data_IF_304061472712
#
_entry.id   IF_304061472712
#
_cell.length_a   1.000
_cell.length_b   1.000
_cell.length_c   1.000
_cell.angle_alpha   90.00
_cell.angle_beta   90.00
_cell.angle_gamma   90.00
#
_symmetry.space_group_name_H-M   'P 1'
#
loop_
_entity.id
_entity.type
_entity.pdbx_description
1 polymer ?
#
# COMPACT_ATOMS: atom_id res chain seq x y z
N UNK A 1 -4.81 -7.02 -17.68
CA UNK A 1 -3.66 -7.89 -17.38
C UNK A 1 -2.49 -7.42 -17.12
N UNK A 2 -2.13 -7.35 -15.60
CA UNK A 2 -0.56 -6.91 -14.73
C UNK A 2 0.32 -7.85 -15.66
N UNK A 3 1.95 -7.16 -16.27
CA UNK A 3 3.04 -7.62 -16.60
C UNK A 3 3.62 -7.80 -15.07
N UNK A 4 4.33 -8.73 -15.41
CA UNK A 4 5.09 -9.30 -13.46
C UNK A 4 6.41 -8.59 -14.23
N UNK A 5 7.06 -7.56 -13.17
CA UNK A 5 8.52 -6.97 -13.26
C UNK A 5 9.45 -8.44 -12.96
N UNK A 6 10.69 -8.34 -13.08
CA UNK A 6 11.53 -9.35 -12.80
C UNK A 6 12.80 -8.75 -11.98
N UNK A 7 13.03 -7.18 -12.31
CA UNK A 7 14.36 -6.90 -11.18
C UNK A 7 13.62 -5.79 -10.31
N UNK A 8 14.11 -5.64 -9.34
CA UNK A 8 13.23 -4.98 -8.15
C UNK A 8 13.97 -3.80 -7.62
N UNK A 9 13.92 -2.73 -8.31
CA UNK A 9 14.73 -1.49 -8.20
C UNK A 9 14.53 -0.94 -6.96
N UNK A 10 15.48 -0.68 -6.01
CA UNK A 10 15.47 -0.41 -4.36
C UNK A 10 14.66 0.35 -4.53
N UNK A 11 13.61 0.75 -3.50
CA UNK A 11 12.61 1.76 -3.13
C UNK A 11 13.42 2.34 -2.86
N UNK A 12 12.99 3.92 -2.61
CA UNK A 12 13.18 5.22 -1.89
C UNK A 12 13.15 5.26 -0.57
N UNK A 13 11.81 4.80 -0.23
CA UNK A 13 11.78 4.32 1.11
C UNK A 13 11.02 3.43 1.41
N UNK A 14 11.22 2.91 2.64
CA UNK A 14 11.24 1.25 3.05
C UNK A 14 10.28 1.22 4.19
N UNK A 15 8.95 1.24 3.81
CA UNK A 15 8.30 0.76 4.93
C UNK A 15 8.13 -0.21 6.05
N UNK A 16 9.13 -0.87 6.00
CA UNK A 16 9.25 -2.12 7.17
C UNK A 16 10.22 -1.26 7.99
N UNK A 17 10.86 -0.05 7.82
CA UNK A 17 11.48 0.30 8.39
C UNK A 17 11.15 1.76 9.30
N UNK A 18 10.34 2.49 8.37
CA UNK A 18 9.75 3.87 8.94
C UNK A 18 8.44 4.24 7.96
N UNK A 19 8.00 5.53 8.55
CA UNK A 19 6.58 5.86 7.90
C UNK A 19 7.27 6.62 6.76
N UNK A 20 6.89 6.58 5.64
CA UNK A 20 7.50 7.12 4.73
C UNK A 20 6.30 8.22 4.07
N UNK A 21 6.91 9.14 2.78
CA UNK A 21 6.10 10.56 2.28
C UNK A 21 6.00 10.24 1.08
N UNK A 22 4.89 10.69 0.41
CA UNK A 22 5.03 10.98 -1.25
C UNK A 22 4.20 12.58 -1.59
N UNK A 23 4.47 12.76 -2.93
CA UNK A 23 4.16 13.95 -3.06
C UNK A 23 2.72 13.14 -4.21
N UNK A 24 1.67 14.16 -3.89
CA UNK A 24 0.66 13.90 -4.66
C UNK A 24 -0.53 15.32 -4.57
N UNK A 25 -0.87 15.56 -5.91
CA UNK A 25 -1.16 16.81 -6.02
C UNK A 25 -1.11 18.34 -5.24
N UNK A 26 0.52 18.02 -5.06
CA UNK A 26 0.98 18.89 -4.51
C UNK A 26 1.33 19.21 -3.10
N UNK A 27 0.94 17.70 -2.15
CA UNK A 27 0.64 17.97 -0.62
C UNK A 27 1.70 16.51 -0.62
N UNK A 28 2.07 16.40 0.59
CA UNK A 28 2.58 15.73 1.50
C UNK A 28 2.42 14.29 2.07
N UNK A 29 1.86 13.16 1.19
CA UNK A 29 0.82 12.07 1.73
C UNK A 29 2.01 10.98 2.35
N UNK A 30 1.68 11.08 3.71
CA UNK A 30 2.63 10.22 4.92
C UNK A 30 1.71 8.91 5.37
N UNK A 31 2.37 7.72 4.98
CA UNK A 31 2.15 6.16 5.10
C UNK A 31 2.74 5.75 5.86
N UNK A 32 2.28 4.70 6.73
CA UNK A 32 2.90 4.16 7.72
C UNK A 32 2.33 3.06 7.95
N UNK A 33 2.98 1.65 8.07
CA UNK A 33 2.32 0.19 9.16
C UNK A 33 2.76 0.85 10.54
N UNK A 34 1.55 -0.06 11.15
CA UNK A 34 1.87 0.31 12.59
C UNK A 34 3.17 -0.89 12.83
N UNK A 35 2.81 -1.80 12.39
CA UNK A 35 3.96 -2.98 12.70
C UNK A 35 5.17 -3.34 11.78
N UNK A 36 6.10 -3.43 12.11
CA UNK A 36 7.13 -3.06 11.47
C UNK A 36 8.68 -4.30 11.96
N UNK A 37 8.90 -4.88 11.01
CA UNK A 37 8.52 -5.23 9.47
C UNK A 37 7.29 -5.57 9.18
N UNK A 38 6.86 -5.31 7.97
CA UNK A 38 5.43 -6.07 7.29
C UNK A 38 5.34 -7.34 7.25
N UNK A 39 4.49 -8.42 7.30
CA UNK A 39 4.47 -9.89 7.80
C UNK A 39 3.33 -10.34 6.81
N UNK A 40 3.78 -11.32 5.83
CA UNK A 40 2.93 -12.16 5.17
C UNK A 40 1.87 -12.76 6.09
N UNK A 41 0.81 -12.99 5.63
CA UNK A 41 -0.48 -13.47 6.55
C UNK A 41 -0.97 -12.93 7.89
N UNK A 42 0.07 -11.52 7.96
CA UNK A 42 -0.07 -11.20 10.24
C UNK A 42 -1.12 -9.73 9.43
N UNK A 43 -2.15 -9.95 9.80
CA UNK A 43 -2.58 -8.44 10.01
C UNK A 43 -1.82 -7.16 10.30
N UNK A 44 -2.05 -6.43 9.92
CA UNK A 44 -1.43 -5.18 10.08
C UNK A 44 -2.14 -3.70 9.60
N UNK A 45 -2.03 -2.64 10.49
CA UNK A 45 -2.86 -1.75 10.20
C UNK A 45 -2.21 -0.50 9.31
N UNK A 46 -2.73 0.11 8.17
CA UNK A 46 -1.96 0.88 7.02
C UNK A 46 -2.88 2.03 7.69
N UNK A 47 -1.88 3.36 7.73
CA UNK A 47 -2.22 4.73 8.15
C UNK A 47 -1.70 5.68 6.87
N UNK A 48 -3.03 6.34 6.25
CA UNK A 48 -2.71 7.19 5.42
C UNK A 48 -3.20 8.41 5.37
N UNK A 49 -1.98 9.12 5.91
CA UNK A 49 -2.27 10.98 6.01
C UNK A 49 -2.26 11.96 4.93
N UNK A 50 -2.98 12.99 5.32
CA UNK A 50 -3.41 13.86 4.37
C UNK A 50 -3.44 13.68 2.65
N UNK A 51 -4.20 12.25 2.38
CA UNK A 51 -4.28 12.05 0.98
C UNK A 51 -5.56 13.53 0.35
N UNK A 52 -6.06 13.45 1.12
CA UNK A 52 -7.71 14.18 0.46
C UNK A 52 -8.91 14.08 0.92
N UNK A 53 -9.94 14.65 0.48
CA UNK A 53 -11.35 13.58 1.31
C UNK A 53 -11.74 13.44 0.06
N UNK A 54 -12.09 11.58 0.59
CA UNK A 54 -12.63 11.02 -0.60
C UNK A 54 -13.50 10.16 0.10
N UNK A 55 -14.88 10.26 -0.74
CA UNK A 55 -16.23 9.43 0.13
C UNK A 55 -16.00 7.90 0.01
N UNK A 56 -15.24 7.70 -1.00
CA UNK A 56 -15.32 5.60 -0.93
C UNK A 56 -14.13 5.47 -1.38
N UNK A 57 -13.06 6.08 -0.41
CA UNK A 57 -11.68 5.53 -0.42
C UNK A 57 -11.55 3.64 -0.49
N UNK A 58 -11.11 3.15 -1.48
CA UNK A 58 -10.39 2.14 -1.30
C UNK A 58 -9.15 1.83 -2.23
N UNK A 59 -8.75 0.65 -1.94
CA UNK A 59 -7.14 0.29 -2.78
C UNK A 59 -7.32 -0.87 -2.85
N UNK A 60 -6.28 -1.59 -3.79
CA UNK A 60 -6.09 -3.05 -4.31
C UNK A 60 -4.69 -2.81 -4.29
N UNK A 61 -4.09 -4.29 -3.77
CA UNK A 61 -2.66 -4.84 -3.15
C UNK A 61 -2.61 -5.56 -3.81
N UNK A 62 -1.43 -5.80 -4.47
CA UNK A 62 -1.34 -6.88 -5.73
C UNK A 62 0.59 -6.83 -5.76
N UNK A 63 0.72 -8.03 -6.19
CA UNK A 63 2.04 -8.57 -6.20
C UNK A 63 2.86 -7.81 -7.66
N UNK A 64 4.00 -7.18 -7.79
CA UNK A 64 4.70 -6.71 -8.74
C UNK A 64 5.37 -7.71 -9.87
N UNK A 65 5.89 -8.64 -8.84
CA UNK A 65 6.89 -9.74 -9.47
C UNK A 65 6.34 -11.15 -9.12
N UNK A 66 4.84 -11.30 -8.75
CA UNK A 66 4.61 -12.78 -8.60
C UNK A 66 2.97 -11.97 -8.70
N UNK A 67 2.09 -12.96 -9.07
CA UNK A 67 0.92 -12.98 -9.27
C UNK A 67 0.30 -13.73 -8.17
N UNK A 68 -0.44 -13.29 -6.97
CA UNK A 68 -0.89 -13.62 -6.30
C UNK A 68 -2.34 -12.94 -6.13
N UNK A 69 -3.39 -12.45 -6.99
CA UNK A 69 -4.53 -11.72 -7.07
C UNK A 69 -4.57 -10.46 -6.27
N UNK A 70 -5.48 -9.68 -5.97
CA UNK A 70 -5.58 -8.70 -5.17
C UNK A 70 -5.98 -8.89 -3.61
N UNK A 71 -6.12 -8.23 -3.32
CA UNK A 71 -6.22 -7.79 -1.14
C UNK A 71 -6.92 -6.75 -1.67
N UNK A 72 -7.90 -6.48 -0.88
CA UNK A 72 -8.67 -4.83 -1.12
C UNK A 72 -9.41 -5.07 0.33
N UNK A 73 -8.23 -4.00 0.86
CA UNK A 73 -8.62 -3.60 2.07
C UNK A 73 -9.55 -2.47 1.75
N UNK A 74 -10.48 -2.51 3.28
CA UNK A 74 -11.44 -1.27 3.25
C UNK A 74 -11.17 -0.15 4.47
N UNK A 75 -11.09 0.92 4.10
CA UNK A 75 -10.30 2.16 4.20
C UNK A 75 -11.58 2.69 5.41
N UNK A 76 -11.20 3.61 6.84
CA UNK A 76 -12.31 4.34 7.80
C UNK A 76 -11.81 5.66 7.45
N UNK A 77 -12.16 6.04 7.10
CA UNK A 77 -11.94 7.57 7.73
C UNK A 77 -11.49 8.12 9.29
N UNK A 78 -10.07 9.08 9.50
CA UNK A 78 -9.39 9.52 10.86
C UNK A 78 -10.21 10.76 11.16
N UNK A 79 -9.90 11.41 9.96
CA UNK A 79 -10.08 12.56 9.45
C UNK A 79 -10.33 13.39 8.62
N UNK A 80 -10.84 14.22 8.15
CA UNK A 80 -11.11 14.97 6.61
C UNK A 80 -10.23 14.65 5.63
N UNK A 81 -8.97 14.16 5.80
CA UNK A 81 -7.52 13.91 4.91
C UNK A 81 -7.27 12.91 5.26
N UNK A 82 -7.73 11.54 6.23
CA UNK A 82 -7.02 10.59 6.55
C UNK A 82 -7.79 9.38 6.91
N UNK A 83 -6.99 8.60 6.85
CA UNK A 83 -7.03 7.27 6.73
C UNK A 83 -6.59 6.11 7.60
N UNK A 84 -7.45 4.85 7.76
CA UNK A 84 -7.05 3.75 8.33
C UNK A 84 -7.24 2.16 8.05
N UNK A 85 -6.71 1.34 7.43
CA UNK A 85 -7.03 0.27 7.34
C UNK A 85 -6.42 -1.15 7.84
N UNK A 86 -7.26 -2.26 8.05
CA UNK A 86 -6.68 -3.67 8.37
C UNK A 86 -6.32 -4.03 6.81
N UNK A 87 -5.12 -4.42 7.09
CA UNK A 87 -4.14 -5.26 5.89
C UNK A 87 -3.66 -6.28 6.09
N UNK A 88 -3.74 -7.89 5.71
CA UNK A 88 -3.41 -9.31 5.97
C UNK A 88 -2.67 -9.03 4.46
N UNK A 89 -1.66 -8.95 4.08
CA UNK A 89 -0.87 -9.41 2.77
C UNK A 89 -0.98 -10.75 2.57
N UNK A 90 -0.68 -10.85 1.46
CA UNK A 90 -0.59 -12.47 0.79
C UNK A 90 0.29 -13.16 1.12
N UNK A 91 0.65 -14.46 0.88
CA UNK A 91 1.69 -15.23 1.46
C UNK A 91 2.75 -14.83 0.50
N UNK A 92 3.88 -14.77 1.09
CA UNK A 92 5.36 -14.85 0.17
C UNK A 92 6.03 -15.90 0.31
N UNK A 93 6.26 -16.51 -1.47
CA UNK A 93 6.81 -17.64 -1.47
C UNK A 93 7.36 -17.19 -1.78
N UNK A 94 8.50 -16.15 -2.22
CA UNK A 94 10.14 -16.18 -2.94
C UNK A 94 10.08 -14.87 -2.12
N UNK A 95 11.77 -14.56 -1.86
CA UNK A 95 12.59 -14.30 -1.11
C UNK A 95 11.95 -12.84 -0.93
N UNK A 96 11.90 -12.04 -1.59
CA UNK A 96 11.06 -10.49 -1.67
C UNK A 96 9.87 -10.66 -2.64
N UNK A 97 8.96 -10.19 -1.78
CA UNK A 97 7.65 -10.47 -2.89
C UNK A 97 7.83 -8.55 -2.68
N UNK A 98 7.32 -7.42 -4.05
CA UNK A 98 7.40 -6.66 -4.48
C UNK A 98 5.48 -6.01 -4.06
N UNK A 99 5.11 -5.20 -3.84
CA UNK A 99 3.58 -4.92 -3.28
C UNK A 99 3.57 -3.39 -4.08
N UNK A 100 2.12 -3.85 -4.66
CA UNK A 100 1.51 -2.15 -5.06
C UNK A 100 0.74 -2.03 -4.57
N UNK A 101 0.32 -0.74 -3.68
CA UNK A 101 -0.82 -0.22 -3.13
C UNK A 101 -1.78 0.48 -3.96
N UNK A 102 -2.91 0.36 -4.97
CA UNK A 102 -3.04 1.39 -6.31
C UNK A 102 -4.55 1.79 -5.15
N UNK A 103 -4.62 3.37 -5.23
CA UNK A 103 -5.95 3.91 -4.34
C UNK A 103 -6.85 4.14 -5.56
N UNK A 104 -8.10 4.26 -4.94
CA UNK A 104 -9.33 4.53 -5.99
C UNK A 104 -10.35 5.37 -5.28
N UNK A 105 -11.25 5.96 -5.35
CA UNK A 105 -12.72 6.62 -4.97
C UNK A 105 -13.84 6.16 -5.38
N UNK A 106 -14.48 4.98 -4.99
CA UNK A 106 -15.34 3.52 -5.26
C UNK A 106 -14.26 2.86 -6.70
N UNK A 107 -14.94 3.06 -7.43
CA UNK A 107 -14.28 2.47 -9.14
C UNK A 107 -13.33 3.27 -9.81
N UNK A 108 -13.09 4.58 -9.27
CA UNK A 108 -12.36 5.47 -10.19
C UNK A 108 -11.04 5.73 -9.71
N UNK A 109 -9.60 5.27 -10.39
CA UNK A 109 -8.45 5.68 -9.89
C UNK A 109 -8.32 6.57 -9.80
N UNK A 110 -7.49 7.20 -8.17
CA UNK A 110 -7.06 8.96 -7.90
C UNK A 110 -5.49 9.13 -8.43
N UNK A 111 -4.97 8.05 -9.21
CA UNK A 111 -3.94 8.08 -9.80
C UNK A 111 -2.73 8.68 -8.63
N UNK A 112 -3.02 7.79 -7.41
CA UNK A 112 -1.86 7.51 -6.04
C UNK A 112 -1.70 6.17 -6.03
N UNK A 113 -0.28 5.54 -5.53
CA UNK A 113 -0.32 4.57 -5.37
C UNK A 113 1.19 4.50 -4.67
N UNK A 114 1.82 3.17 -4.06
CA UNK A 114 3.02 3.54 -3.36
C UNK A 114 3.58 1.70 -3.34
N UNK A 115 4.52 1.53 -3.12
CA UNK A 115 5.05 0.60 -3.55
C UNK A 115 5.67 -0.29 -2.02
N UNK A 116 5.31 -1.15 -1.21
CA UNK A 116 6.52 -1.81 -0.62
C UNK A 116 6.97 -3.38 -0.46
N UNK A 117 8.00 -3.53 -0.18
CA UNK A 117 8.51 -4.94 0.08
C UNK A 117 8.01 -6.07 1.21
N UNK A 118 7.74 -7.14 0.94
CA UNK A 118 7.98 -8.36 2.09
C UNK A 118 9.00 -9.28 2.18
N UNK A 119 9.66 -9.31 2.61
CA UNK A 119 10.91 -10.28 2.87
C UNK A 119 10.60 -11.67 3.91
N UNK A 120 11.06 -12.54 2.40
CA UNK A 120 10.95 -13.82 3.57
C UNK A 120 11.71 -14.43 4.70
#
# INVERSE_FOLDING_TARGET
RRELIKELPLLACDLNEKPCEYEFKGQKVRVEFKEKPVQALVENELVVENLGDFSELNARIYGLNMYMGDVVPTFKKTSANSYKAAVVPSACVIDTMRFRVEFFNGKKPINFYFDFDIKR
#
